data_IF_393765007222
#
_entry.id   IF_393765007222
#
_cell.length_a   1.000
_cell.length_b   1.000
_cell.length_c   1.000
_cell.angle_alpha   90.00
_cell.angle_beta   90.00
_cell.angle_gamma   90.00
#
_symmetry.space_group_name_H-M   'P 1'
#
loop_
_entity.id
_entity.type
_entity.pdbx_description
1 polymer ?
#
# COMPACT_ATOMS: atom_id res chain seq x y z
N UNK A 1 4.58 -8.23 -6.01
CA UNK A 1 3.21 -7.37 -5.41
C UNK A 1 3.48 -6.01 -4.82
N UNK A 2 2.75 -4.95 -5.20
CA UNK A 2 3.12 -4.01 -5.20
C UNK A 2 2.11 -2.68 -4.67
N UNK A 3 1.91 -2.05 -3.85
CA UNK A 3 1.41 -0.85 -2.67
C UNK A 3 0.51 -0.54 -3.86
N UNK A 4 -0.50 0.28 -4.26
CA UNK A 4 -0.67 1.81 -4.40
C UNK A 4 -0.43 3.14 -3.95
N UNK A 5 -0.69 3.45 -2.48
CA UNK A 5 -0.84 4.39 -2.24
C UNK A 5 0.59 4.57 -1.95
N UNK A 6 1.34 5.75 -1.96
CA UNK A 6 2.83 6.01 -1.19
C UNK A 6 3.83 5.30 -2.07
N UNK A 7 3.52 4.36 -3.52
CA UNK A 7 4.32 3.66 -4.38
C UNK A 7 3.63 3.90 -6.05
N UNK A 8 2.33 4.17 -6.08
CA UNK A 8 2.10 4.27 -7.64
C UNK A 8 1.69 5.90 -7.69
N UNK A 9 1.14 5.85 -6.79
CA UNK A 9 0.74 7.59 -6.54
C UNK A 9 1.40 8.44 -5.25
N UNK A 10 1.30 9.55 -5.31
CA UNK A 10 1.76 10.56 -4.39
C UNK A 10 0.40 10.78 -3.41
N UNK A 11 -0.38 9.81 -3.06
CA UNK A 11 -1.85 10.00 -2.33
C UNK A 11 -1.59 10.47 -0.74
N UNK A 12 -0.30 9.58 -0.23
CA UNK A 12 -0.68 10.04 1.33
C UNK A 12 -1.10 11.39 2.18
N UNK A 13 -0.03 12.37 1.65
CA UNK A 13 -0.74 13.71 2.15
C UNK A 13 -2.31 13.19 1.90
N UNK A 14 -3.13 13.49 1.29
CA UNK A 14 -4.18 13.79 0.81
C UNK A 14 -5.25 12.38 1.70
N UNK A 15 -4.66 11.35 1.80
CA UNK A 15 -5.38 10.46 2.91
C UNK A 15 -4.87 10.72 4.40
N UNK A 16 -3.93 11.31 4.50
CA UNK A 16 -3.76 11.86 6.49
C UNK A 16 -4.77 13.03 6.17
N UNK A 17 -4.91 13.68 5.41
CA UNK A 17 -5.77 15.60 5.38
C UNK A 17 -7.04 14.68 5.28
N UNK A 18 -7.87 13.75 4.78
CA UNK A 18 -8.99 13.73 4.52
C UNK A 18 -9.20 12.27 5.80
N UNK A 19 -8.53 12.04 6.82
CA UNK A 19 -8.58 11.05 7.80
C UNK A 19 -8.81 12.08 9.31
N UNK A 20 -8.19 13.11 9.49
CA UNK A 20 -7.77 14.17 9.89
C UNK A 20 -9.21 15.04 9.48
N UNK A 21 -9.90 15.18 8.69
CA UNK A 21 -11.37 15.92 8.35
C UNK A 21 -12.46 15.50 8.64
N UNK A 22 -12.15 13.61 8.89
CA UNK A 22 -13.39 12.67 9.18
C UNK A 22 -13.04 12.83 10.68
N UNK A 23 -12.33 13.16 11.28
CA UNK A 23 -12.14 12.67 12.62
C UNK A 23 -12.46 13.91 13.86
N UNK A 24 -11.79 15.14 13.51
CA UNK A 24 -12.49 17.02 13.43
C UNK A 24 -13.91 16.19 13.62
N UNK A 25 -14.77 16.13 12.32
CA UNK A 25 -15.76 16.47 12.57
C UNK A 25 -16.81 15.36 13.29
N UNK A 26 -16.06 15.20 14.06
CA UNK A 26 -16.48 14.24 15.01
C UNK A 26 -15.99 14.43 16.19
N UNK A 27 -15.73 15.41 16.24
CA UNK A 27 -14.55 15.84 17.88
C UNK A 27 -13.59 14.61 18.58
N UNK A 28 -13.17 13.90 17.66
CA UNK A 28 -12.06 12.54 18.65
C UNK A 28 -11.09 13.68 17.97
N UNK A 29 -10.43 13.51 19.22
CA UNK A 29 -8.79 14.03 18.85
C UNK A 29 -7.24 13.29 17.94
N UNK A 30 -7.02 13.12 16.90
CA UNK A 30 -6.60 12.66 16.17
C UNK A 30 -4.87 13.57 15.65
N UNK A 31 -3.95 13.17 15.55
CA UNK A 31 -3.00 13.57 15.09
C UNK A 31 -3.03 13.27 13.56
N UNK A 32 -2.66 14.59 12.63
CA UNK A 32 -2.69 14.35 11.34
C UNK A 32 -1.80 13.03 10.67
N UNK A 33 -0.56 13.72 11.16
CA UNK A 33 0.71 12.92 10.88
C UNK A 33 0.55 11.51 11.66
N UNK A 34 0.34 10.76 12.29
CA UNK A 34 -0.02 9.31 12.86
C UNK A 34 -0.58 8.51 11.86
N UNK A 35 -1.73 9.01 10.84
CA UNK A 35 -2.21 8.65 9.36
C UNK A 35 -0.97 7.92 8.15
N UNK A 36 0.13 8.42 8.49
CA UNK A 36 0.94 7.50 7.71
C UNK A 36 1.57 6.41 8.51
N UNK A 37 1.76 6.26 9.56
CA UNK A 37 1.65 4.92 10.33
C UNK A 37 0.41 3.52 9.76
N UNK A 38 -0.55 3.99 10.00
CA UNK A 38 -1.71 3.50 9.22
C UNK A 38 -1.84 2.89 8.20
N UNK A 39 -1.11 3.64 7.32
CA UNK A 39 -1.14 3.09 5.87
C UNK A 39 -1.14 1.94 5.75
N UNK A 40 -1.90 1.26 4.27
CA UNK A 40 -1.81 0.12 4.58
C UNK A 40 -3.28 -0.72 5.00
N UNK A 41 -3.78 -0.53 6.06
CA UNK A 41 -5.19 -0.64 6.93
C UNK A 41 -6.07 -0.49 6.29
N UNK A 42 -7.19 -1.53 6.17
CA UNK A 42 -8.49 -1.19 5.54
C UNK A 42 -8.81 -0.22 6.53
N UNK A 43 -9.54 0.78 5.83
CA UNK A 43 -10.50 1.87 6.64
C UNK A 43 -11.17 1.37 7.58
N UNK A 44 -11.93 0.39 7.71
CA UNK A 44 -12.95 0.06 8.55
C UNK A 44 -11.56 -0.13 10.21
N UNK A 45 -10.24 -0.96 9.65
CA UNK A 45 -9.55 -1.51 10.57
C UNK A 45 -9.37 0.26 11.10
N UNK A 46 -8.76 0.92 10.01
CA UNK A 46 -8.35 2.55 10.94
C UNK A 46 -9.86 2.65 11.63
N UNK A 47 -10.74 2.86 11.29
CA UNK A 47 -11.80 3.49 11.94
C UNK A 47 -12.21 3.05 13.76
N UNK A 48 -12.06 1.35 13.68
CA UNK A 48 -11.96 1.04 14.63
C UNK A 48 -10.67 0.99 15.47
N UNK A 49 -9.64 1.14 15.25
CA UNK A 49 -8.60 1.66 16.01
C UNK A 49 -8.80 2.78 16.55
N UNK A 50 -9.17 3.92 15.93
CA UNK A 50 -9.09 5.55 16.54
C UNK A 50 -10.58 5.42 17.56
N UNK A 51 -11.63 4.54 17.19
CA UNK A 51 -12.82 4.99 17.63
C UNK A 51 -12.38 3.58 19.05
N UNK A 52 -11.65 2.60 19.30
CA UNK A 52 -11.47 1.71 20.35
C UNK A 52 -10.75 2.74 20.89
N UNK A 53 -9.68 3.55 20.67
CA UNK A 53 -8.23 4.36 21.28
C UNK A 53 -8.62 5.35 21.67
N UNK A 54 -10.23 6.28 21.62
CA UNK A 54 -10.19 7.61 21.50
C UNK A 54 -11.74 7.66 22.48
N UNK A 55 -12.67 6.94 22.56
CA UNK A 55 -13.64 6.30 23.10
C UNK A 55 -14.40 5.34 24.00
N UNK A 56 -13.27 4.00 24.01
CA UNK A 56 -13.34 2.74 24.52
C UNK A 56 -14.62 1.86 23.79
N UNK A 57 -15.25 2.74 22.58
CA UNK A 57 -16.27 2.22 21.59
C UNK A 57 -15.41 0.99 21.01
N UNK A 58 -16.07 -0.55 20.63
CA UNK A 58 -15.78 -1.43 19.53
C UNK A 58 -17.54 -1.49 18.42
N UNK A 59 -16.47 -0.88 17.46
CA UNK A 59 -17.44 -0.71 15.87
C UNK A 59 -17.55 -1.78 15.41
N UNK A 60 -18.38 -2.17 15.05
CA UNK A 60 -19.26 -3.33 13.62
C UNK A 60 -18.67 -3.33 12.92
N UNK A 61 -18.19 -3.89 11.76
CA UNK A 61 -17.92 -3.94 10.39
C UNK A 61 -18.54 -2.55 9.76
N UNK A 62 -19.68 -2.91 9.75
CA UNK A 62 -21.14 -2.22 8.95
C UNK A 62 -21.12 -1.11 9.47
N UNK A 63 -21.00 -0.52 10.83
CA UNK A 63 -20.80 1.14 11.36
C UNK A 63 -19.24 1.64 10.39
N UNK A 64 -18.43 0.81 10.85
CA UNK A 64 -17.20 1.10 10.34
C UNK A 64 -16.93 1.60 9.08
N UNK A 65 -18.11 0.80 8.08
CA UNK A 65 -17.76 0.76 6.94
C UNK A 65 -18.77 2.08 6.34
N UNK A 66 -19.91 2.08 6.85
CA UNK A 66 -20.40 3.39 6.49
C UNK A 66 -19.80 5.05 6.88
N UNK A 67 -19.16 5.01 8.38
CA UNK A 67 -18.27 6.00 8.31
C UNK A 67 -17.00 6.81 7.53
N UNK A 68 -16.19 4.90 6.86
CA UNK A 68 -15.47 5.16 5.88
C UNK A 68 -16.12 5.89 4.42
N UNK A 69 -17.37 6.08 4.29
CA UNK A 69 -18.06 6.84 3.43
C UNK A 69 -17.61 8.49 3.21
N UNK A 70 -17.62 8.52 4.71
CA UNK A 70 -16.88 10.03 5.21
C UNK A 70 -15.61 10.51 4.32
N UNK A 71 -14.66 9.64 5.22
CA UNK A 71 -12.82 9.61 4.76
C UNK A 71 -13.04 9.69 3.33
N UNK A 72 -13.97 9.03 2.53
CA UNK A 72 -13.49 8.84 0.98
C UNK A 72 -14.50 10.27 0.06
N UNK A 73 -15.34 10.17 0.91
CA UNK A 73 -16.28 11.93 0.41
C UNK A 73 -14.84 12.94 0.72
N UNK A 74 -14.43 13.17 1.61
CA UNK A 74 -13.41 14.10 2.00
C UNK A 74 -12.03 14.00 1.12
N UNK A 75 -11.32 12.42 1.18
CA UNK A 75 -10.67 12.24 0.07
C UNK A 75 -10.82 12.98 -1.62
N UNK A 76 -12.41 12.52 -1.80
CA UNK A 76 -12.25 13.21 -3.45
C UNK A 76 -12.67 14.89 -3.53
N UNK A 77 -12.78 15.57 -2.07
CA UNK A 77 -13.14 17.02 -2.39
C UNK A 77 -11.50 17.23 -2.54
N UNK A 78 -10.50 16.33 -1.89
CA UNK A 78 -9.22 17.26 -2.24
C UNK A 78 -8.62 17.28 -3.64
N UNK A 79 -7.51 17.77 -4.03
CA UNK A 79 -6.77 18.16 -5.52
C UNK A 79 -6.93 16.57 -5.59
N UNK A 80 -6.41 16.29 -6.83
CA UNK A 80 -6.37 15.18 -7.78
C UNK A 80 -5.21 14.78 -6.99
N UNK A 81 -4.88 13.13 -6.93
CA UNK A 81 -3.12 12.89 -6.69
C UNK A 81 -2.38 12.78 -7.64
N UNK A 82 -1.56 12.87 -8.01
CA UNK A 82 -0.26 12.69 -9.10
C UNK A 82 -0.34 11.56 -8.86
N UNK A 83 0.63 10.67 -10.53
CA UNK A 83 1.06 9.38 -10.41
C UNK A 83 2.83 9.50 -9.42
N UNK A 84 3.01 8.67 -8.82
CA UNK A 84 4.48 8.59 -8.31
C UNK A 84 5.34 8.40 -9.01
N UNK A 85 6.19 9.75 -9.26
CA UNK A 85 7.43 10.31 -10.19
C UNK A 85 8.68 8.72 -9.99
N UNK A 86 8.79 8.10 -10.91
CA UNK A 86 9.60 6.21 -11.20
C UNK A 86 8.48 5.56 -11.30
N UNK A 87 7.53 5.58 -10.57
CA UNK A 87 6.51 4.41 -11.08
C UNK A 87 6.06 3.55 -11.97
N UNK A 88 6.20 4.53 -12.93
CA UNK A 88 5.83 3.82 -14.59
C UNK A 88 7.16 3.73 -14.94
N UNK A 89 8.58 3.97 -14.79
CA UNK A 89 9.47 3.43 -15.02
C UNK A 89 9.59 1.94 -14.49
N UNK A 90 9.77 2.38 -13.26
CA UNK A 90 9.44 0.63 -12.06
C UNK A 90 8.80 -0.71 -12.72
N UNK A 91 7.36 -0.12 -13.19
CA UNK A 91 6.72 -1.09 -13.81
C UNK A 91 7.13 -1.48 -15.16
N UNK A 92 7.42 -0.69 -15.93
CA UNK A 92 8.07 -0.76 -16.94
C UNK A 92 9.07 -1.81 -17.01
N UNK A 93 10.00 -1.71 -16.40
CA UNK A 93 11.20 -2.65 -15.95
C UNK A 93 10.83 -3.97 -15.34
N UNK A 94 9.72 -3.96 -14.79
CA UNK A 94 9.30 -5.23 -14.19
C UNK A 94 8.43 -5.92 -15.29
N UNK A 95 7.77 -4.99 -15.82
CA UNK A 95 7.45 -5.72 -17.30
C UNK A 95 8.22 -6.70 -18.11
N UNK A 96 9.15 -5.47 -18.66
CA UNK A 96 10.41 -5.96 -19.36
C UNK A 96 11.26 -7.15 -19.28
N UNK A 97 11.51 -7.40 -17.84
CA UNK A 97 12.14 -8.64 -17.29
C UNK A 97 10.95 -9.62 -17.28
N UNK A 98 10.07 -9.76 -17.57
CA UNK A 98 8.81 -10.86 -17.77
C UNK A 98 8.17 -10.94 -16.09
N UNK A 99 8.17 -10.26 -15.18
CA UNK A 99 7.98 -9.77 -13.67
C UNK A 99 6.58 -9.92 -13.66
N UNK A 100 5.66 -10.75 -13.17
CA UNK A 100 4.60 -10.90 -12.92
C UNK A 100 4.41 -9.49 -12.12
N UNK A 101 3.06 -8.97 -12.43
CA UNK A 101 2.75 -7.70 -11.11
C UNK A 101 1.39 -7.38 -10.77
N UNK A 102 1.27 -7.98 -9.34
CA UNK A 102 -0.16 -7.99 -8.79
C UNK A 102 -0.15 -6.39 -7.75
N UNK A 103 -1.19 -5.68 -7.99
CA UNK A 103 -1.65 -4.39 -7.44
C UNK A 103 -2.13 -5.20 -5.91
N UNK A 104 -1.81 -4.92 -4.70
CA UNK A 104 -1.93 -4.98 -3.59
C UNK A 104 -2.34 -3.90 -2.58
N UNK A 105 -3.64 -3.36 -2.17
CA UNK A 105 -3.79 -2.31 -1.75
C UNK A 105 -5.10 -2.37 -0.21
N UNK A 106 -4.80 -1.56 0.47
CA UNK A 106 -5.32 -1.87 1.86
C UNK A 106 -6.67 -0.38 1.23
N UNK A 107 -6.82 -0.30 0.08
CA UNK A 107 -8.03 1.23 -0.40
C UNK A 107 -8.98 0.44 -0.92
N UNK A 108 -10.38 0.49 -0.64
CA UNK A 108 -11.63 0.05 -1.16
C UNK A 108 -12.47 0.95 -2.41
N UNK A 109 -11.27 2.10 -2.12
CA UNK A 109 -12.03 3.14 -3.37
C UNK A 109 -12.00 2.87 -4.78
N UNK A 110 -13.31 2.26 -5.69
CA UNK A 110 -12.77 1.73 -7.09
C UNK A 110 -12.67 2.21 -8.07
N UNK A 111 -13.12 4.03 -8.05
CA UNK A 111 -12.71 4.91 -8.71
C UNK A 111 -11.32 5.60 -8.83
N UNK A 112 -10.74 4.85 -7.85
CA UNK A 112 -8.72 5.00 -7.78
C UNK A 112 -8.06 4.14 -8.29
N UNK A 113 -9.05 2.67 -7.73
CA UNK A 113 -8.35 1.91 -8.27
C UNK A 113 -8.39 1.63 -9.98
N UNK A 114 -9.61 1.86 -10.89
CA UNK A 114 -9.99 1.98 -12.05
C UNK A 114 -9.05 2.99 -13.16
N UNK A 115 -8.33 4.17 -12.12
CA UNK A 115 -7.45 5.13 -12.52
C UNK A 115 -6.01 4.03 -13.15
N UNK A 116 -5.89 3.02 -12.25
CA UNK A 116 -4.81 2.06 -13.08
C UNK A 116 -4.82 1.74 -14.37
N UNK A 117 -5.76 1.29 -14.42
CA UNK A 117 -6.15 0.68 -16.24
C UNK A 117 -5.57 1.92 -17.43
N UNK A 118 -6.37 3.16 -16.47
CA UNK A 118 -5.80 4.20 -17.66
C UNK A 118 -4.41 4.72 -17.90
N UNK A 119 -4.05 5.11 -16.31
CA UNK A 119 -2.71 5.82 -15.96
C UNK A 119 -1.48 4.95 -16.11
N UNK A 120 -1.44 3.50 -16.11
CA UNK A 120 -0.81 2.25 -15.94
C UNK A 120 -1.54 1.63 -17.02
N UNK A 121 -1.45 2.23 -18.00
CA UNK A 121 -2.24 0.95 -19.00
C UNK A 121 -1.17 -0.03 -19.84
N UNK A 122 -1.25 -1.39 -19.29
CA UNK A 122 -0.60 -2.82 -20.26
C UNK A 122 0.57 -3.01 -19.16
N UNK A 123 0.39 -2.23 -18.30
CA UNK A 123 1.14 -2.83 -16.99
C UNK A 123 1.15 -3.24 -15.44
N UNK A 124 -0.48 -3.42 -15.76
CA UNK A 124 -0.93 -4.46 -14.78
C UNK A 124 -2.08 -5.22 -15.71
N UNK A 125 -2.64 -6.47 -15.35
CA UNK A 125 -3.67 -7.01 -15.67
C UNK A 125 -4.65 -6.57 -15.01
N UNK A 126 -5.81 -6.62 -15.94
CA UNK A 126 -6.97 -6.71 -14.91
C UNK A 126 -7.78 -6.86 -13.96
N UNK A 127 -7.03 -8.37 -13.81
CA UNK A 127 -7.42 -9.88 -12.67
C UNK A 127 -6.85 -9.71 -11.95
N UNK A 128 -5.03 -8.65 -12.04
CA UNK A 128 -3.86 -9.23 -11.06
C UNK A 128 -4.19 -7.87 -9.97
N UNK A 129 -5.02 -7.91 -9.00
CA UNK A 129 -5.08 -7.02 -8.03
C UNK A 129 -5.82 -7.82 -6.87
N UNK A 130 -5.40 -7.35 -5.20
CA UNK A 130 -5.89 -7.53 -4.36
C UNK A 130 -5.88 -6.35 -3.71
N UNK A 131 -7.60 -6.03 -2.93
CA UNK A 131 -8.28 -4.94 -2.46
C UNK A 131 -8.56 -5.03 -1.03
N UNK A 132 -9.01 -3.94 -0.55
CA UNK A 132 -9.53 -4.13 0.72
C UNK A 132 -11.01 -5.21 0.82
N UNK A 133 -11.65 -5.31 -0.27
CA UNK A 133 -12.89 -6.34 -0.58
C UNK A 133 -12.36 -7.36 -0.51
N UNK A 134 -11.29 -7.77 -1.02
CA UNK A 134 -10.24 -9.28 -1.13
C UNK A 134 -10.35 -10.20 0.59
N UNK A 135 -10.05 -8.99 1.29
CA UNK A 135 -9.29 -9.74 2.30
C UNK A 135 -10.21 -9.32 3.43
N UNK A 136 -10.27 -10.44 4.71
CA UNK A 136 -10.52 -10.27 6.23
C UNK A 136 -10.19 -9.32 6.89
N UNK A 137 -8.17 -9.32 7.01
CA UNK A 137 -7.70 -8.56 7.53
C UNK A 137 -6.28 -7.64 7.03
N UNK A 138 -6.63 -7.20 6.81
CA UNK A 138 -5.52 -5.56 5.72
C UNK A 138 -4.11 -5.85 6.76
N UNK A 139 -3.28 -5.08 6.07
CA UNK A 139 -1.98 -5.14 6.70
C UNK A 139 -2.03 -4.70 8.05
N UNK A 140 -0.76 -4.75 8.41
CA UNK A 140 -0.18 -5.81 8.77
C UNK A 140 0.05 -7.27 8.61
N UNK A 141 -1.62 -7.65 8.81
CA UNK A 141 -1.67 -9.61 8.67
C UNK A 141 -1.13 -9.44 6.94
N UNK A 142 -0.53 -10.68 6.68
CA UNK A 142 0.17 -10.90 5.64
C UNK A 142 -1.16 -11.28 4.34
N UNK A 143 -1.96 -11.74 4.71
CA UNK A 143 -3.19 -12.09 4.34
C UNK A 143 -3.22 -11.29 2.76
N UNK A 144 -3.25 -9.84 2.58
CA UNK A 144 -3.51 -9.29 1.83
C UNK A 144 -2.42 -9.79 0.39
N UNK A 145 -0.72 -10.26 0.89
CA UNK A 145 0.11 -10.81 0.14
C UNK A 145 0.24 -12.20 -0.28
N UNK A 146 -0.46 -12.98 0.70
CA UNK A 146 -0.74 -14.03 0.22
C UNK A 146 -1.58 -14.40 -0.53
N UNK A 147 -2.20 -13.97 -0.40
CA UNK A 147 -3.84 -13.49 -1.41
C UNK A 147 -3.15 -13.49 -3.22
N UNK A 148 -2.08 -12.33 -2.98
CA UNK A 148 -1.52 -11.94 -4.55
C UNK A 148 -0.63 -13.11 -4.58
N UNK A 149 0.38 -13.38 -4.02
CA UNK A 149 1.17 -14.83 -3.83
C UNK A 149 0.36 -16.33 -4.84
N UNK A 150 -0.88 -16.22 -3.91
CA UNK A 150 -2.03 -17.46 -4.61
C UNK A 150 -2.26 -16.67 -6.28
N UNK A 151 -2.78 -15.83 -6.34
CA UNK A 151 -3.48 -15.07 -7.44
C UNK A 151 -1.94 -15.31 -8.69
N UNK A 152 -1.15 -14.98 -8.46
CA UNK A 152 0.30 -14.72 -9.34
C UNK A 152 0.74 -16.26 -9.53
N UNK A 153 0.61 -17.69 -8.47
CA UNK A 153 0.84 -18.76 -8.77
C UNK A 153 2.25 -19.10 -8.20
N UNK A 154 2.62 -18.16 -7.54
CA UNK A 154 3.74 -18.05 -6.70
C UNK A 154 4.46 -18.49 -5.68
N UNK A 155 5.19 -19.09 -4.94
CA UNK A 155 6.16 -19.27 -3.67
C UNK A 155 6.24 -17.86 -3.20
N UNK A 156 6.19 -17.88 -1.48
CA UNK A 156 6.76 -16.36 -1.32
C UNK A 156 7.71 -16.38 -1.48
N UNK A 157 9.28 -17.28 -1.72
CA UNK A 157 10.61 -17.14 -2.12
C UNK A 157 10.61 -16.54 -3.56
N UNK A 158 10.10 -16.84 -4.05
CA UNK A 158 9.70 -15.86 -5.75
C UNK A 158 9.09 -14.73 -5.87
N UNK A 159 8.52 -14.31 -4.51
CA UNK A 159 7.77 -12.99 -4.46
C UNK A 159 8.18 -11.60 -3.90
N UNK A 160 8.46 -10.21 -4.98
CA UNK A 160 8.34 -9.32 -3.85
C UNK A 160 7.48 -8.49 -3.69
N UNK A 161 7.59 -7.97 -2.44
CA UNK A 161 6.80 -6.84 -2.10
C UNK A 161 7.37 -5.37 -2.00
N UNK A 162 6.69 -4.61 -2.83
CA UNK A 162 7.09 -2.93 -2.78
C UNK A 162 6.14 -2.68 -1.86
N UNK A 163 7.10 -1.60 -1.03
CA UNK A 163 5.65 -1.02 -0.17
C UNK A 163 6.68 0.43 -0.07
N UNK A 164 5.87 1.19 1.01
CA UNK A 164 6.64 2.36 1.60
C UNK A 164 6.40 2.76 2.92
N UNK A 165 5.14 2.53 3.66
CA UNK A 165 4.97 2.32 4.91
C UNK A 165 5.10 1.04 5.76
N UNK A 166 5.23 1.14 7.56
CA UNK A 166 5.59 0.13 7.93
C UNK A 166 4.65 -1.13 8.24
N UNK A 167 3.17 -0.79 8.26
CA UNK A 167 2.72 -1.96 8.07
C UNK A 167 2.84 -2.81 7.14
N UNK A 168 2.69 -2.05 5.87
CA UNK A 168 3.54 -2.65 4.38
C UNK A 168 4.21 -3.87 4.56
N UNK A 169 5.42 -3.00 4.79
CA UNK A 169 6.90 -3.64 5.31
C UNK A 169 6.47 -5.03 6.05
N UNK A 170 5.76 -4.68 7.32
CA UNK A 170 5.62 -6.13 8.06
C UNK A 170 4.58 -6.87 7.79
N UNK A 171 3.19 -6.36 6.67
CA UNK A 171 2.93 -7.64 6.13
C UNK A 171 3.37 -8.41 4.71
N UNK A 172 4.41 -7.84 4.27
CA UNK A 172 5.43 -8.28 3.25
C UNK A 172 6.36 -9.59 3.90
N UNK A 173 7.29 -8.41 4.70
CA UNK A 173 7.89 -9.89 5.55
C UNK A 173 7.03 -10.93 5.86
N UNK A 174 6.06 -11.17 6.95
CA UNK A 174 4.91 -12.01 7.56
C UNK A 174 4.25 -13.24 6.59
N UNK A 175 4.63 -12.15 4.73
CA UNK A 175 4.17 -13.32 4.10
C UNK A 175 5.35 -14.04 3.41
N UNK A 176 6.41 -14.30 4.06
CA UNK A 176 7.68 -14.74 3.81
C UNK A 176 8.65 -14.24 2.22
N UNK A 177 7.46 -12.90 1.61
CA UNK A 177 8.21 -12.26 0.59
C UNK A 177 9.48 -11.44 0.77
N UNK A 178 10.65 -11.62 -0.21
CA UNK A 178 11.17 -10.78 -0.02
C UNK A 178 10.84 -9.26 -0.30
N UNK A 179 11.00 -8.20 0.79
CA UNK A 179 10.13 -6.77 0.41
C UNK A 179 11.06 -6.22 0.76
N UNK A 180 11.21 -4.67 -0.39
CA UNK A 180 11.67 -3.74 -0.43
C UNK A 180 10.54 -2.59 -0.22
N UNK A 181 11.56 -1.36 0.86
CA UNK A 181 10.43 -0.17 0.88
C UNK A 181 10.99 0.81 0.06
N UNK A 182 10.38 1.83 0.13
CA UNK A 182 10.36 2.94 -0.37
C UNK A 182 10.21 4.04 0.32
N UNK A 183 11.24 4.90 0.38
CA UNK A 183 11.01 6.17 1.49
C UNK A 183 10.58 7.59 0.68
N UNK A 184 8.67 6.99 0.30
CA UNK A 184 8.41 8.15 -0.04
C UNK A 184 7.53 9.21 0.27
N UNK A 185 7.72 9.25 1.57
CA UNK A 185 6.78 10.10 2.50
C UNK A 185 7.70 10.71 3.95
N UNK A 186 7.14 10.94 5.20
CA UNK A 186 7.91 11.67 5.87
C UNK A 186 8.41 10.61 7.16
N UNK A 187 8.14 9.09 6.90
CA UNK A 187 8.69 8.04 7.79
C UNK A 187 9.57 7.98 7.59
N UNK A 188 10.91 8.02 8.14
CA UNK A 188 12.08 7.47 8.67
C UNK A 188 12.74 6.41 8.06
N UNK A 189 13.72 6.34 7.05
CA UNK A 189 14.29 4.87 6.64
C UNK A 189 14.51 4.11 7.93
N UNK A 190 15.19 4.57 8.92
CA UNK A 190 14.97 3.56 10.16
C UNK A 190 14.20 2.58 10.57
N UNK A 191 12.76 3.04 10.56
CA UNK A 191 11.16 2.72 10.51
C UNK A 191 10.97 1.84 9.75
N UNK A 192 11.20 2.15 8.42
CA UNK A 192 10.63 1.06 7.32
C UNK A 192 12.52 -0.21 7.76
N UNK A 193 13.56 -0.05 7.84
CA UNK A 193 14.24 -1.40 8.71
C UNK A 193 14.10 -2.08 9.64
N UNK A 194 13.52 -1.50 10.70
CA UNK A 194 13.35 -1.99 12.00
C UNK A 194 11.39 -3.02 11.99
N UNK A 195 10.95 -2.18 10.84
CA UNK A 195 9.95 -3.00 10.25
C UNK A 195 9.81 -4.27 9.37
N UNK A 196 11.17 -4.75 9.31
CA UNK A 196 11.52 -5.99 8.91
C UNK A 196 11.73 -5.98 7.04
N UNK A 197 12.26 -4.89 6.27
CA UNK A 197 12.34 -4.53 5.17
C UNK A 197 13.74 -4.59 5.19
N UNK A 198 13.83 -5.80 3.62
CA UNK A 198 15.03 -6.65 3.17
C UNK A 198 15.84 -5.26 2.22
N UNK A 199 14.84 -4.70 2.11
CA UNK A 199 16.35 -3.35 1.27
C UNK A 199 15.50 -2.13 0.99
N UNK A 200 16.21 -1.08 1.11
CA UNK A 200 15.31 0.25 1.45
C UNK A 200 16.01 1.39 0.44
N UNK A 201 15.18 2.22 -0.44
CA UNK A 201 15.34 2.86 -1.48
C UNK A 201 15.11 4.11 -0.86
N UNK A 202 15.75 5.48 -1.31
CA UNK A 202 15.66 6.79 -0.59
C UNK A 202 14.58 7.09 -1.89
N UNK A 203 14.21 6.98 -2.81
CA UNK A 203 12.87 7.05 -3.68
C UNK A 203 12.96 6.32 -4.67
N UNK A 204 11.16 6.48 -5.20
CA UNK A 204 10.98 5.57 -6.50
C UNK A 204 11.53 5.50 -7.67
N UNK A 205 12.31 7.11 -8.18
CA UNK A 205 13.09 6.78 -9.21
C UNK A 205 15.01 6.21 -9.12
N UNK A 206 14.77 6.37 -8.15
CA UNK A 206 16.22 5.48 -7.31
C UNK A 206 15.85 3.95 -7.61
N UNK A 207 15.23 3.07 -6.49
CA UNK A 207 14.84 2.15 -7.23
C UNK A 207 14.47 1.76 -8.58
N UNK A 208 13.64 2.72 -9.46
CA UNK A 208 13.20 2.12 -10.87
C UNK A 208 14.74 2.05 -11.72
N UNK A 209 16.02 3.04 -11.29
CA UNK A 209 16.85 2.86 -12.12
C UNK A 209 17.64 1.46 -11.69
N UNK A 210 17.69 0.90 -10.83
CA UNK A 210 18.51 0.00 -9.96
C UNK A 210 17.61 -1.41 -10.23
N UNK A 211 16.62 -0.89 -10.14
CA UNK A 211 15.47 -2.68 -10.19
C UNK A 211 16.14 -3.47 -11.62
N UNK A 212 16.53 -3.35 -12.63
CA UNK A 212 17.04 -4.93 -13.71
C UNK A 212 18.34 -5.39 -12.93
N UNK A 213 19.30 -4.52 -12.68
CA UNK A 213 20.32 -5.13 -11.58
C UNK A 213 20.03 -5.83 -10.48
N UNK A 214 18.97 -5.71 -9.61
CA UNK A 214 18.36 -6.42 -8.62
C UNK A 214 17.98 -6.97 -8.80
N UNK A 215 17.40 -7.55 -10.42
CA UNK A 215 16.46 -8.62 -10.88
C UNK A 215 17.73 -10.01 -11.21
N UNK A 216 18.01 -9.27 -12.22
CA UNK A 216 19.44 -9.84 -12.29
C UNK A 216 20.24 -11.23 -10.95
N UNK A 217 20.21 -10.15 -9.89
CA UNK A 217 21.55 -10.67 -8.75
C UNK A 217 20.31 -11.63 -8.16
N UNK A 218 18.99 -11.53 -8.15
CA UNK A 218 17.72 -12.03 -7.42
C UNK A 218 17.78 -13.76 -8.50
N UNK A 219 17.51 -13.65 -9.50
CA UNK A 219 17.58 -14.30 -10.72
C UNK A 219 18.97 -15.47 -10.25
N UNK A 220 19.83 -14.86 -10.01
CA UNK A 220 20.89 -15.67 -9.98
C UNK A 220 21.67 -16.34 -8.76
N UNK A 221 20.96 -16.20 -7.39
CA UNK A 221 20.60 -16.54 -6.12
C UNK A 221 20.32 -18.09 -6.20
N UNK A 222 19.40 -17.86 -6.93
CA UNK A 222 17.94 -19.28 -6.32
C UNK A 222 18.18 -20.41 -7.70
N UNK A 223 19.63 -20.19 -8.36
CA UNK A 223 20.23 -21.17 -9.18
C UNK A 223 20.84 -21.82 -7.63
#
# INVERSE_FOLDING_TARGET
MIDMDGVLYDSMRNHTIAWKMMFDNLGLNTDRDEFYLYEGMTGRATIQLIYKRELGIDLSDEEAQEMYKIKTANFRSLPRVEAMPGAYDMLTALRDNGVERVLVTGSGQADVINRIDQEYAGLFAADRRITAADVKHGKPNPEPYIKGQQLAGVTPEQAIVIANAPLGVQAGNASGSFTIAITTGPIPRQRLVDSGAHAVFESMPQFAAELPELIDALNTATL
#
